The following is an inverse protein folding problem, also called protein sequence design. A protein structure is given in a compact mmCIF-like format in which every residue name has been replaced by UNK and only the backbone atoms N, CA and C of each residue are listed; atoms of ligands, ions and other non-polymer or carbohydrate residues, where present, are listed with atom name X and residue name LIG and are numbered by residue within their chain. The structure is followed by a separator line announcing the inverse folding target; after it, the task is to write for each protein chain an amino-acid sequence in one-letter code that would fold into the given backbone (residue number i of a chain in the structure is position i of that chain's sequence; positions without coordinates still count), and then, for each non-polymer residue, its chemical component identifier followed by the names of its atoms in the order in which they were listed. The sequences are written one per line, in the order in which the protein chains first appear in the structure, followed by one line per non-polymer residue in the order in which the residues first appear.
data_IF_673545831693
#
_entry.id   IF_673545831693
#
_cell.length_a   1.000
_cell.length_b   1.000
_cell.length_c   1.000
_cell.angle_alpha   90.00
_cell.angle_beta   90.00
_cell.angle_gamma   90.00
#
_symmetry.space_group_name_H-M   'P 1'
#
loop_
_entity.id
_entity.type
_entity.pdbx_description
1 polymer ?
#
# COMPACT_ATOMS: atom_id res chain seq x y z
N UNK A 1 -22.12 12.75 -13.63
CA UNK A 1 -21.11 11.91 -12.48
C UNK A 1 -20.92 9.70 -13.18
N UNK A 2 -19.19 10.14 -13.06
CA UNK A 2 -18.92 8.56 -13.42
C UNK A 2 -19.30 7.77 -12.35
N UNK A 3 -19.66 6.72 -12.86
CA UNK A 3 -19.76 5.73 -11.30
C UNK A 3 -18.51 4.96 -11.48
N UNK A 4 -18.34 4.91 -10.02
CA UNK A 4 -17.17 4.07 -9.21
C UNK A 4 -17.52 2.88 -8.49
N UNK A 5 -16.80 1.96 -9.35
CA UNK A 5 -16.61 0.36 -8.41
C UNK A 5 -15.39 0.57 -7.53
N UNK A 6 -16.09 -0.02 -6.30
CA UNK A 6 -15.22 -0.24 -5.38
C UNK A 6 -15.23 -1.33 -4.13
N UNK A 7 -13.59 -1.42 -3.26
CA UNK A 7 -14.11 -2.69 -2.44
C UNK A 7 -13.38 -2.23 -1.84
N UNK A 8 -13.83 -2.21 -0.20
CA UNK A 8 -13.24 -2.38 0.72
C UNK A 8 -12.66 -3.60 1.63
N UNK A 9 -11.64 -3.75 2.38
CA UNK A 9 -11.06 -4.73 2.78
C UNK A 9 -10.89 -4.68 4.39
N UNK A 10 -11.05 -5.12 5.47
CA UNK A 10 -10.83 -5.23 6.84
C UNK A 10 -9.19 -5.21 6.76
N UNK A 11 -8.03 -4.75 7.37
CA UNK A 11 -7.37 -5.45 8.09
C UNK A 11 -7.12 -6.36 9.19
N UNK A 12 -6.76 -7.23 9.70
CA UNK A 12 -7.16 -8.06 10.85
C UNK A 12 -6.40 -7.58 11.73
N UNK A 13 -6.29 -8.05 13.38
CA UNK A 13 -5.79 -7.08 14.40
C UNK A 13 -4.17 -7.30 14.18
N UNK A 14 -3.71 -7.97 13.73
CA UNK A 14 -2.52 -8.58 14.13
C UNK A 14 -1.63 -8.19 12.82
N UNK A 15 -2.26 -7.63 12.00
CA UNK A 15 -1.85 -7.22 10.58
C UNK A 15 -1.74 -6.15 10.18
N UNK A 16 -1.54 -5.43 9.02
CA UNK A 16 -0.85 -4.03 8.32
C UNK A 16 -1.22 -4.26 6.85
N UNK A 17 -1.50 -3.17 6.57
CA UNK A 17 -1.43 -2.98 4.95
C UNK A 17 -0.62 -2.11 4.62
N UNK A 18 0.28 -2.22 3.37
CA UNK A 18 0.92 -0.97 2.84
C UNK A 18 0.42 -0.97 1.24
N UNK A 19 0.28 0.34 0.66
CA UNK A 19 -0.06 0.56 -0.52
C UNK A 19 0.76 1.84 -0.93
N UNK A 20 0.82 1.78 -2.43
CA UNK A 20 0.91 3.21 -3.08
C UNK A 20 -0.03 3.76 -4.09
N UNK A 21 -0.18 4.90 -4.69
CA UNK A 21 -1.18 5.06 -5.18
C UNK A 21 -1.57 4.22 -6.62
N UNK A 22 -2.56 2.99 -6.05
CA UNK A 22 -3.00 1.65 -6.93
C UNK A 22 -3.83 0.70 -6.54
N UNK A 23 -4.46 -0.01 -7.08
CA UNK A 23 -5.25 -0.80 -6.50
C UNK A 23 -4.58 -1.69 -6.29
N UNK A 24 -4.49 -2.15 -4.71
CA UNK A 24 -3.92 -3.28 -3.80
C UNK A 24 -4.65 -4.45 -3.37
N UNK A 25 -5.74 -4.14 -3.44
CA UNK A 25 -6.70 -5.63 -3.05
C UNK A 25 -6.65 -6.61 -3.63
N UNK A 26 -6.23 -7.76 -3.42
CA UNK A 26 -6.33 -8.70 -4.19
C UNK A 26 -7.50 -9.79 -3.95
N UNK A 27 -7.70 -10.79 -3.71
CA UNK A 27 -8.59 -11.68 -3.66
C UNK A 27 -9.92 -11.33 -3.15
N UNK A 28 -11.15 -11.26 -3.50
CA UNK A 28 -12.67 -10.75 -2.79
C UNK A 28 -13.04 -11.76 -2.39
N UNK A 29 -13.92 -12.12 -1.26
CA UNK A 29 -14.46 -13.33 -0.99
C UNK A 29 -15.91 -12.52 -0.80
N UNK A 30 -16.84 -12.63 -1.74
CA UNK A 30 -18.20 -12.16 -1.95
C UNK A 30 -19.03 -12.69 -0.50
N UNK A 31 -18.75 -13.96 0.33
CA UNK A 31 -19.37 -14.75 1.06
C UNK A 31 -19.16 -14.30 2.51
N UNK A 32 -17.75 -13.30 2.64
CA UNK A 32 -17.70 -12.92 3.92
C UNK A 32 -17.65 -11.52 3.99
N UNK A 33 -19.17 -10.74 4.12
CA UNK A 33 -19.12 -9.36 4.46
C UNK A 33 -18.46 -8.74 5.79
N UNK A 34 -18.48 -9.48 6.53
CA UNK A 34 -17.71 -9.03 7.66
C UNK A 34 -16.32 -8.17 7.54
N UNK A 35 -15.60 -9.03 6.46
CA UNK A 35 -14.31 -8.62 6.02
C UNK A 35 -13.90 -7.86 4.55
N UNK A 36 -15.02 -7.78 4.11
CA UNK A 36 -15.20 -7.59 2.42
C UNK A 36 -16.51 -6.20 2.51
N UNK A 37 -16.38 -5.03 1.92
CA UNK A 37 -17.54 -4.54 1.22
C UNK A 37 -17.28 -3.84 0.06
N UNK A 38 -18.13 -3.66 -0.81
CA UNK A 38 -17.83 -3.37 -2.01
C UNK A 38 -19.54 -2.98 -2.55
N UNK A 39 -19.04 -2.09 -3.20
CA UNK A 39 -19.85 -1.01 -4.44
C UNK A 39 -20.90 -2.99 -4.94
N UNK A 40 -22.72 -2.00 -5.11
CA UNK A 40 -23.63 -2.81 -5.77
C UNK A 40 -23.40 -2.86 -7.15
N UNK A 41 -23.57 -4.36 -7.42
CA UNK A 41 -23.58 -4.77 -9.34
C UNK A 41 -22.14 -4.42 -9.76
N UNK A 42 -20.86 -4.88 -8.83
CA UNK A 42 -19.47 -5.09 -9.48
C UNK A 42 -19.27 -6.59 -10.25
N UNK A 43 -20.20 -7.36 -9.35
CA UNK A 43 -19.59 -8.67 -10.13
C UNK A 43 -20.62 -8.84 -11.52
N UNK A 44 -21.88 -8.73 -11.89
CA UNK A 44 -22.37 -7.95 -13.09
C UNK A 44 -21.44 -7.40 -13.82
N UNK A 45 -20.90 -5.90 -13.17
CA UNK A 45 -20.49 -5.14 -13.89
C UNK A 45 -19.03 -6.31 -14.60
N UNK A 46 -18.39 -6.61 -13.65
CA UNK A 46 -17.14 -7.43 -14.49
C UNK A 46 -17.25 -8.68 -15.51
N UNK A 47 -18.44 -9.51 -15.17
CA UNK A 47 -18.90 -10.56 -15.94
C UNK A 47 -19.35 -10.04 -17.15
N UNK A 48 -20.59 -8.82 -17.42
CA UNK A 48 -20.87 -8.28 -18.38
C UNK A 48 -20.26 -8.18 -19.71
N UNK A 49 -18.79 -7.39 -19.17
CA UNK A 49 -17.98 -6.80 -19.93
C UNK A 49 -16.45 -7.62 -20.03
N UNK A 50 -16.28 -8.81 -19.52
CA UNK A 50 -15.36 -9.82 -19.44
C UNK A 50 -14.00 -9.09 -19.24
N UNK A 51 -14.40 -8.51 -17.80
CA UNK A 51 -12.86 -7.61 -17.52
C UNK A 51 -12.15 -8.71 -16.38
N UNK A 52 -12.50 -9.73 -16.26
CA UNK A 52 -11.81 -10.57 -15.17
C UNK A 52 -10.35 -11.35 -15.75
N UNK A 53 -9.71 -11.27 -15.86
CA UNK A 53 -8.34 -11.93 -16.69
C UNK A 53 -7.83 -13.12 -15.80
N UNK A 54 -8.18 -13.66 -14.78
CA UNK A 54 -8.49 -14.99 -14.22
C UNK A 54 -8.95 -15.75 -14.28
N UNK A 55 -8.40 -17.21 -14.72
CA UNK A 55 -9.72 -18.06 -14.66
C UNK A 55 -10.35 -18.62 -13.52
N UNK A 56 -9.70 -18.27 -12.73
CA UNK A 56 -10.16 -18.65 -10.74
C UNK A 56 -10.22 -17.69 -10.33
N UNK A 57 -11.12 -17.43 -9.46
CA UNK A 57 -11.30 -16.37 -8.28
C UNK A 57 -11.41 -14.93 -9.26
N UNK A 58 -11.47 -14.43 -8.14
CA UNK A 58 -11.62 -12.41 -8.39
C UNK A 58 -10.62 -11.58 -7.63
N UNK A 59 -9.98 -11.53 -8.47
CA UNK A 59 -8.86 -10.30 -8.04
C UNK A 59 -8.94 -9.20 -8.70
N UNK A 60 -9.83 -8.03 -7.62
CA UNK A 60 -9.25 -7.02 -7.57
C UNK A 60 -8.15 -6.30 -8.05
N UNK A 61 -7.36 -6.29 -7.97
CA UNK A 61 -5.96 -5.83 -8.14
C UNK A 61 -5.75 -6.22 -10.04
N UNK A 62 -6.21 -7.56 -10.34
CA UNK A 62 -6.69 -7.96 -11.62
C UNK A 62 -7.01 -7.42 -12.29
N UNK A 63 -8.18 -7.34 -11.62
CA UNK A 63 -9.47 -7.02 -12.69
C UNK A 63 -9.63 -5.48 -12.90
N UNK A 64 -9.13 -4.17 -12.18
CA UNK A 64 -9.63 -2.61 -11.98
C UNK A 64 -7.86 -2.22 -12.11
N UNK A 65 -6.69 -3.16 -11.39
CA UNK A 65 -5.33 -2.27 -11.24
C UNK A 65 -4.61 -2.31 -12.63
N UNK A 66 -3.47 -1.08 -12.43
CA UNK A 66 -2.76 -1.07 -13.95
C UNK A 66 -1.29 -1.80 -13.72
N UNK A 67 -0.81 -2.11 -14.26
CA UNK A 67 0.50 -2.91 -14.35
C UNK A 67 1.58 -2.15 -15.31
N UNK A 68 1.48 -0.99 -15.43
CA UNK A 68 2.12 0.05 -16.15
C UNK A 68 3.52 0.37 -15.55
N UNK A 69 4.50 0.90 -16.92
CA UNK A 69 5.74 1.12 -16.61
C UNK A 69 5.79 2.75 -15.23
N UNK A 70 4.51 2.89 -15.26
CA UNK A 70 3.74 4.51 -14.41
C UNK A 70 4.34 3.47 -13.00
N UNK A 71 3.60 2.19 -12.89
CA UNK A 71 3.48 1.56 -11.54
C UNK A 71 4.80 1.03 -11.09
N UNK A 72 5.54 0.93 -12.12
CA UNK A 72 7.07 0.05 -11.53
C UNK A 72 7.52 1.55 -11.52
N UNK A 73 7.47 2.56 -11.59
CA UNK A 73 8.55 3.56 -11.36
C UNK A 73 7.81 4.19 -10.03
N UNK A 74 6.82 4.32 -9.80
CA UNK A 74 5.62 5.61 -8.59
C UNK A 74 5.44 4.65 -7.72
N UNK A 75 4.96 3.17 -7.95
CA UNK A 75 3.80 2.78 -6.78
C UNK A 75 4.14 1.58 -6.26
N UNK A 76 4.66 0.51 -7.30
CA UNK A 76 5.25 -0.92 -6.81
C UNK A 76 6.66 -0.66 -5.85
N UNK A 77 7.51 -0.20 -6.17
CA UNK A 77 8.74 0.28 -5.29
C UNK A 77 8.00 1.17 -3.79
N UNK A 78 7.23 1.85 -3.31
CA UNK A 78 6.58 2.18 -2.26
C UNK A 78 6.19 1.50 -1.54
N UNK A 79 5.32 0.22 -1.84
CA UNK A 79 4.92 -1.05 -0.94
C UNK A 79 5.94 -1.24 -0.82
N UNK A 80 6.81 -2.06 -2.11
CA UNK A 80 7.99 -3.23 -1.49
C UNK A 80 8.83 -2.24 -0.54
N UNK A 81 8.87 -1.42 -0.11
CA UNK A 81 9.91 -0.65 0.70
C UNK A 81 9.46 -0.59 2.32
N UNK A 82 8.10 -0.20 2.14
CA UNK A 82 7.21 -0.33 3.25
C UNK A 82 7.11 -1.93 3.87
N UNK A 83 6.94 -2.89 2.82
CA UNK A 83 6.83 -3.58 3.31
C UNK A 83 8.29 -4.45 3.95
N UNK A 84 9.46 -3.86 3.38
CA UNK A 84 10.73 -3.64 3.80
C UNK A 84 11.15 -3.75 5.09
N UNK A 85 11.42 -2.41 5.42
CA UNK A 85 11.29 -1.57 6.96
C UNK A 85 10.09 -2.48 8.18
N UNK A 86 9.08 -3.49 7.35
CA UNK A 86 7.98 -3.76 8.52
C UNK A 86 8.23 -5.19 8.72
N UNK A 87 8.81 -5.78 7.79
CA UNK A 87 9.16 -7.00 7.51
C UNK A 87 10.65 -7.34 6.62
N UNK A 88 11.70 -7.10 7.30
CA UNK A 88 12.91 -6.85 7.22
C UNK A 88 13.53 -8.29 6.20
N UNK A 89 12.91 -10.04 7.01
CA UNK A 89 13.49 -10.55 6.72
C UNK A 89 12.10 -11.86 5.44
N UNK A 90 11.66 -10.49 4.89
CA UNK A 90 10.88 -11.14 3.80
C UNK A 90 11.65 -10.17 2.44
N UNK A 91 11.52 -11.17 1.22
CA UNK A 91 13.13 -10.42 0.28
C UNK A 91 10.92 -10.08 -0.46
N UNK A 92 11.08 -8.97 -1.25
CA UNK A 92 10.06 -9.19 -2.69
C UNK A 92 10.68 -8.00 -3.49
N UNK A 93 10.79 -8.48 -4.45
CA UNK A 93 11.24 -7.55 -6.14
C UNK A 93 10.42 -6.41 -6.04
N UNK A 94 11.07 -5.37 -6.19
CA UNK A 94 10.73 -3.80 -6.28
C UNK A 94 9.47 -3.54 -7.07
N UNK A 95 9.64 -4.64 -8.19
CA UNK A 95 8.94 -4.56 -9.32
C UNK A 95 8.30 -5.50 -9.72
N UNK A 96 7.40 -6.70 -8.65
CA UNK A 96 6.57 -7.15 -8.55
C UNK A 96 5.32 -6.62 -8.08
N UNK A 97 4.10 -6.50 -9.16
CA UNK A 97 3.13 -6.43 -9.16
C UNK A 97 1.96 -6.57 -8.09
N UNK A 98 2.08 -7.76 -7.92
CA UNK A 98 1.88 -8.58 -6.94
C UNK A 98 1.95 -8.71 -5.43
N UNK A 99 2.96 -7.86 -5.44
CA UNK A 99 3.42 -7.74 -3.55
C UNK A 99 2.05 -8.02 -2.84
N UNK A 100 1.71 -8.58 -1.77
CA UNK A 100 0.81 -8.75 -0.75
C UNK A 100 0.38 -7.13 -0.41
N UNK A 101 -1.04 -7.19 -0.20
CA UNK A 101 -1.50 -6.18 0.25
C UNK A 101 -1.15 -5.83 1.65
N UNK A 102 -1.83 -7.11 2.66
CA UNK A 102 -2.13 -7.22 4.00
C UNK A 102 -1.06 -8.07 4.16
N UNK A 103 -0.41 -7.93 5.34
CA UNK A 103 0.40 -8.90 5.88
C UNK A 103 1.14 -9.36 7.57
N UNK A 104 1.61 -9.86 7.92
CA UNK A 104 1.53 -9.45 9.54
C UNK A 104 3.12 -9.35 9.86
N UNK A 105 3.10 -9.38 10.73
CA UNK A 105 4.73 -8.96 11.61
C UNK A 105 4.93 -9.35 12.59
N UNK A 106 6.08 -9.68 13.07
CA UNK A 106 5.78 -10.15 14.43
C UNK A 106 6.59 -9.53 15.76
N UNK A 107 6.74 -8.14 15.03
CA UNK A 107 6.57 -7.39 16.38
C UNK A 107 5.45 -6.14 15.98
N UNK A 108 5.31 -5.54 17.12
CA UNK A 108 4.45 -4.26 16.86
C UNK A 108 4.77 -3.15 16.84
N UNK A 109 4.10 -2.42 15.44
CA UNK A 109 4.61 -1.67 14.90
C UNK A 109 4.09 -0.22 15.60
N UNK A 110 5.48 0.40 15.54
CA UNK A 110 5.21 2.11 16.18
C UNK A 110 5.13 3.08 15.37
N UNK A 111 4.56 4.04 15.96
CA UNK A 111 4.59 5.51 15.47
C UNK A 111 5.95 6.05 14.60
N UNK A 112 7.31 5.88 14.97
CA UNK A 112 8.23 5.50 14.77
C UNK A 112 8.54 5.21 13.40
N UNK A 113 8.38 3.55 13.12
CA UNK A 113 8.51 2.65 12.29
C UNK A 113 7.70 3.60 10.78
N UNK A 114 6.32 3.78 11.11
CA UNK A 114 5.38 4.89 10.25
C UNK A 114 6.17 6.48 9.78
N UNK A 115 6.54 6.91 10.73
CA UNK A 115 7.91 7.97 10.38
C UNK A 115 8.57 7.65 9.50
N UNK A 116 9.25 6.41 9.85
CA UNK A 116 10.43 6.22 8.82
C UNK A 116 9.98 5.97 7.34
N UNK A 117 9.11 5.35 7.44
CA UNK A 117 8.38 5.14 5.99
C UNK A 117 8.17 6.29 5.56
N UNK A 118 7.30 7.14 5.59
CA UNK A 118 6.50 8.17 4.96
C UNK A 118 7.56 9.23 5.05
N UNK A 119 8.54 9.59 5.54
CA UNK A 119 9.71 10.22 5.28
C UNK A 119 10.96 9.58 4.40
N UNK A 120 10.35 8.24 3.54
CA UNK A 120 11.82 7.32 3.37
C UNK A 120 11.60 7.80 1.71
N UNK A 121 12.90 7.88 1.24
CA UNK A 121 13.90 8.00 -0.03
C UNK A 121 14.81 6.25 -0.27
N UNK A 122 14.28 5.31 0.40
CA UNK A 122 14.81 3.96 -0.11
C UNK A 122 16.35 3.75 0.62
N UNK A 123 16.16 4.19 2.19
CA UNK A 123 17.75 4.17 2.73
C UNK A 123 18.22 3.00 2.99
N UNK A 124 19.42 2.36 2.30
CA UNK A 124 19.70 1.17 2.67
C UNK A 124 19.60 0.69 1.59
N UNK A 125 19.10 1.10 0.28
CA UNK A 125 19.10 0.31 -0.86
C UNK A 125 19.94 0.60 -1.57
N UNK A 126 20.32 0.11 -3.04
CA UNK A 126 20.59 0.75 -4.18
C UNK A 126 19.74 1.88 -4.49
N UNK A 127 18.65 1.77 -4.69
CA UNK A 127 17.90 2.76 -5.08
C UNK A 127 17.31 4.12 -4.07
N UNK A 128 17.80 4.64 -3.28
CA UNK A 128 18.48 5.69 -2.59
C UNK A 128 19.06 6.86 -3.63
N UNK A 129 18.66 8.07 -3.69
CA UNK A 129 18.96 8.65 -4.49
C UNK A 129 20.34 9.85 -3.61
N UNK A 130 20.14 9.73 -2.42
CA UNK A 130 20.90 10.17 -1.83
C UNK A 130 21.58 9.40 -0.80
N UNK A 131 21.68 7.92 -1.19
CA UNK A 131 22.81 7.15 -0.84
C UNK A 131 24.18 6.76 -1.06
N UNK A 132 24.84 6.27 -1.15
CA UNK A 132 26.58 6.10 -1.15
C UNK A 132 26.35 4.67 -2.25
N UNK A 133 25.44 3.72 -2.23
CA UNK A 133 25.17 2.34 -2.57
C UNK A 133 24.11 2.49 -4.00
N UNK A 134 24.52 1.84 -4.99
CA UNK A 134 23.68 1.79 -6.37
C UNK A 134 24.90 2.64 -7.52
N UNK A 135 24.71 2.43 -8.63
CA UNK A 135 24.99 3.49 -9.89
C UNK A 135 23.64 4.14 -9.67
N UNK A 136 24.68 5.64 -11.03
CA UNK A 136 23.31 6.60 -10.91
C UNK A 136 21.78 6.34 -11.76
N UNK A 137 21.99 4.68 -12.72
CA UNK A 137 20.76 4.76 -13.01
C UNK A 137 19.81 3.84 -11.83
N UNK A 138 20.46 2.91 -11.16
CA UNK A 138 19.48 2.25 -9.94
C UNK A 138 18.94 3.69 -8.92
N UNK A 139 19.54 4.94 -8.70
CA UNK A 139 19.10 5.98 -7.61
C UNK A 139 18.05 6.58 -8.46
N UNK A 140 17.97 6.76 -9.77
CA UNK A 140 16.75 7.03 -10.50
C UNK A 140 16.15 6.44 -10.69
N UNK A 141 16.04 5.13 -10.95
CA UNK A 141 14.67 4.34 -10.99
C UNK A 141 13.54 4.66 -10.28
N UNK A 142 13.08 4.81 -9.15
CA UNK A 142 12.58 4.45 -8.77
C UNK A 142 11.87 6.31 -7.90
N UNK A 143 10.53 6.51 -7.56
CA UNK A 143 10.64 7.64 -6.96
C UNK A 143 10.35 7.82 -5.27
N UNK A 144 10.85 8.35 -4.93
CA UNK A 144 10.94 8.47 -3.48
C UNK A 144 9.52 8.05 -2.72
N UNK A 145 9.28 7.63 -1.60
CA UNK A 145 8.16 8.08 -1.05
C UNK A 145 7.94 9.59 -0.32
N UNK A 146 8.58 9.98 0.12
CA UNK A 146 9.06 11.82 0.70
C UNK A 146 10.11 12.28 -0.08
N UNK A 147 9.52 13.36 -0.78
CA UNK A 147 9.90 14.22 -1.98
C UNK A 147 10.35 15.67 -1.20
N UNK A 148 11.07 15.88 -1.80
CA UNK A 148 11.36 17.39 -1.57
C UNK A 148 10.00 18.91 -1.86
N UNK A 149 9.03 18.05 -2.38
CA UNK A 149 7.79 18.80 -2.85
C UNK A 149 6.62 18.05 -2.08
N UNK A 150 6.86 17.34 -0.84
CA UNK A 150 6.29 17.15 0.15
C UNK A 150 5.24 17.68 0.33
N UNK A 151 4.15 18.04 0.48
CA UNK A 151 3.53 19.36 1.40
C UNK A 151 3.30 19.13 2.66
N UNK A 152 2.30 17.41 3.04
CA UNK A 152 2.61 17.09 4.22
C UNK A 152 2.28 15.79 4.19
N UNK A 153 2.37 15.30 5.16
CA UNK A 153 2.27 14.13 6.06
C UNK A 153 1.80 14.16 6.79
N UNK A 154 0.64 12.55 7.81
CA UNK A 154 0.70 12.50 8.58
C UNK A 154 -0.18 11.55 9.23
N UNK A 155 -0.07 10.83 10.07
CA UNK A 155 -0.52 9.86 10.94
C UNK A 155 -1.50 9.73 11.33
N UNK A 156 -2.71 9.01 11.73
CA UNK A 156 -3.69 8.90 12.53
C UNK A 156 -4.17 7.72 13.21
N UNK A 157 -3.49 7.99 14.87
CA UNK A 157 -3.56 6.60 15.90
C UNK A 157 -4.63 7.04 16.59
N UNK A 158 -5.61 5.63 16.44
CA UNK A 158 -6.37 5.41 17.53
C UNK A 158 -6.04 4.63 18.64
N UNK A 159 -6.18 5.28 19.80
CA UNK A 159 -6.10 4.27 21.15
C UNK A 159 -6.74 3.91 21.78
N UNK A 160 -6.72 2.47 22.36
CA UNK A 160 -8.07 1.94 22.72
C UNK A 160 -7.70 2.24 24.42
N UNK A 161 -6.76 2.35 24.67
CA UNK A 161 -6.28 2.59 25.86
C UNK A 161 -6.78 3.92 26.61
N UNK A 162 -7.70 4.48 25.81
CA UNK A 162 -7.54 6.30 26.38
C UNK A 162 -9.49 6.10 26.44
N UNK A 163 -9.76 7.30 26.70
CA UNK A 163 -11.49 7.48 27.10
C UNK A 163 -12.04 8.03 25.50
N UNK A 164 -12.90 8.02 24.75
CA UNK A 164 -13.53 7.96 23.86
C UNK A 164 -12.95 9.93 23.19
N UNK A 165 -13.07 10.40 23.92
CA UNK A 165 -12.72 11.89 23.58
C UNK A 165 -11.39 12.04 23.52
N UNK A 166 -10.12 11.27 23.66
CA UNK A 166 -9.14 11.17 23.89
C UNK A 166 -8.11 10.09 22.88
N UNK A 167 -9.13 9.85 22.38
CA UNK A 167 -8.60 8.15 21.65
C UNK A 167 -8.22 8.32 20.39
N UNK A 168 -8.18 9.56 19.62
CA UNK A 168 -7.55 10.09 18.22
C UNK A 168 -6.86 10.91 18.69
N UNK A 169 -5.60 10.55 17.62
CA UNK A 169 -4.29 11.72 18.05
C UNK A 169 -3.80 11.61 16.31
N UNK A 170 -3.78 12.77 15.70
CA UNK A 170 -3.71 13.37 14.51
C UNK A 170 -2.07 13.78 14.68
N UNK A 171 -0.86 13.21 14.18
CA UNK A 171 0.36 13.64 13.86
C UNK A 171 0.55 13.99 12.67
N UNK A 172 1.04 15.36 12.41
CA UNK A 172 0.71 15.84 11.09
C UNK A 172 2.49 17.01 10.93
N UNK A 173 2.91 16.12 9.69
CA UNK A 173 4.28 17.28 9.51
C UNK A 173 3.57 18.04 7.91
N UNK A 174 4.31 18.89 7.76
CA UNK A 174 4.58 19.92 6.95
C UNK A 174 5.86 20.07 6.35
N UNK A 175 6.03 19.35 5.38
CA UNK A 175 7.03 18.87 3.96
C UNK A 175 7.70 17.69 4.61
N UNK A 176 9.11 17.37 4.62
CA UNK A 176 9.73 16.22 4.73
C UNK A 176 10.69 16.20 6.14
#
# INVERSE_FOLDING_TARGET
ATGHHWVAQRTPDDSYAVTGNRVAIHQVDFNDPDNFMWSDGIQEFVEKNHLNPDKYGWDFRHIFGTADIFDQHYNTPRQWYGHKVLNPETEFDPLDFDIPFIMQTDHRITLEDVEKILSSHYQGTPYDPLGHEGTDQQKHMFRPISLNRTQNSHVLQVRNDLPEAASTIMWMSFGI
#
